data_IF_449287091479
#
_entry.id   IF_449287091479
#
_cell.length_a   1.000
_cell.length_b   1.000
_cell.length_c   1.000
_cell.angle_alpha   90.00
_cell.angle_beta   90.00
_cell.angle_gamma   90.00
#
_symmetry.space_group_name_H-M   'P 1'
#
loop_
_entity.id
_entity.type
_entity.pdbx_description
1 polymer ?
#
# COMPACT_ATOMS: atom_id res chain seq x y z
N UNK A 1 -30.55 -30.00 -1.29
CA UNK A 1 -30.33 -29.03 -0.07
C UNK A 1 -29.27 -29.38 0.57
N UNK A 2 -28.11 -30.31 -0.07
CA UNK A 2 -26.91 -30.79 0.48
C UNK A 2 -25.84 -30.18 -0.17
N UNK A 3 -25.71 -29.06 -1.04
CA UNK A 3 -24.53 -28.65 -1.47
C UNK A 3 -24.56 -27.20 -1.18
N UNK A 4 -25.17 -26.62 -1.55
CA UNK A 4 -25.07 -24.93 -0.55
C UNK A 4 -23.98 -24.90 0.83
N UNK A 5 -24.34 -25.89 1.57
CA UNK A 5 -23.52 -25.66 2.75
C UNK A 5 -22.28 -25.86 2.76
N UNK A 6 -21.58 -26.46 1.45
CA UNK A 6 -20.09 -26.81 1.32
C UNK A 6 -19.47 -25.47 1.11
N UNK A 7 -20.08 -24.86 0.27
CA UNK A 7 -19.62 -23.47 -0.14
C UNK A 7 -19.59 -22.54 0.89
N UNK A 8 -20.34 -22.26 2.11
CA UNK A 8 -20.08 -21.38 3.01
C UNK A 8 -19.08 -21.59 3.99
N UNK A 9 -18.82 -22.75 4.28
CA UNK A 9 -17.99 -23.53 5.37
C UNK A 9 -16.42 -23.17 4.84
N UNK A 10 -16.52 -23.21 3.30
CA UNK A 10 -14.52 -23.06 2.71
C UNK A 10 -14.27 -21.42 2.60
N UNK A 11 -15.42 -20.77 2.41
CA UNK A 11 -15.28 -19.35 2.54
C UNK A 11 -14.96 -18.49 3.70
N UNK A 12 -15.83 -19.47 5.32
CA UNK A 12 -15.28 -18.65 6.33
C UNK A 12 -14.22 -19.13 6.57
N UNK A 13 -13.30 -20.44 6.08
CA UNK A 13 -12.17 -20.67 6.74
C UNK A 13 -11.03 -19.97 6.07
N UNK A 14 -11.29 -19.26 4.41
CA UNK A 14 -10.24 -18.86 4.18
C UNK A 14 -10.14 -17.40 4.73
N UNK A 15 -11.45 -16.77 5.25
CA UNK A 15 -11.24 -15.78 6.02
C UNK A 15 -10.90 -15.88 7.25
N UNK A 16 -11.05 -16.82 7.85
CA UNK A 16 -10.42 -16.97 9.25
C UNK A 16 -8.53 -17.18 9.37
N UNK A 17 -8.37 -17.77 7.67
CA UNK A 17 -6.66 -17.78 7.89
C UNK A 17 -6.22 -16.35 7.59
N UNK A 18 -7.11 -15.80 6.99
CA UNK A 18 -6.43 -13.81 6.46
C UNK A 18 -6.14 -12.99 7.50
N UNK A 19 -6.79 -13.54 8.51
CA UNK A 19 -6.99 -12.52 10.59
C UNK A 19 -6.18 -13.10 11.04
N UNK A 20 -5.20 -15.02 10.96
CA UNK A 20 -4.41 -15.23 11.86
C UNK A 20 -2.91 -15.26 11.46
N UNK A 21 -3.02 -14.93 10.27
CA UNK A 21 -1.86 -14.52 9.56
C UNK A 21 -1.59 -12.89 9.65
N UNK A 22 -2.30 -12.32 9.51
CA UNK A 22 -1.86 -11.02 9.85
C UNK A 22 -1.89 -10.84 11.43
N UNK A 23 -2.14 -11.72 12.46
CA UNK A 23 -1.95 -11.65 14.06
C UNK A 23 -0.95 -11.94 14.37
N UNK A 24 -0.15 -13.13 13.57
CA UNK A 24 1.39 -13.47 13.55
C UNK A 24 2.20 -13.10 13.21
N UNK A 25 2.23 -11.83 11.90
CA UNK A 25 2.89 -11.21 11.62
C UNK A 25 3.61 -9.85 12.33
N UNK A 26 2.65 -9.48 13.06
CA UNK A 26 2.38 -7.96 13.63
C UNK A 26 3.31 -8.32 15.03
N UNK A 27 3.73 -9.18 15.31
CA UNK A 27 4.69 -9.57 16.81
C UNK A 27 6.04 -10.21 15.98
N UNK A 28 6.38 -10.37 14.86
CA UNK A 28 7.72 -10.56 14.00
C UNK A 28 8.79 -9.94 13.84
N UNK A 29 8.49 -8.67 13.82
CA UNK A 29 9.03 -7.58 13.46
C UNK A 29 9.60 -7.04 12.27
N UNK A 30 10.14 -6.14 11.78
CA UNK A 30 9.94 -5.58 10.36
C UNK A 30 10.54 -6.37 9.17
N UNK A 31 11.48 -7.60 9.89
CA UNK A 31 11.95 -8.48 8.97
C UNK A 31 10.65 -9.66 8.64
N UNK A 32 9.93 -10.08 9.18
CA UNK A 32 8.65 -10.65 8.62
C UNK A 32 7.31 -10.14 7.97
N UNK A 33 7.05 -8.36 8.42
CA UNK A 33 5.94 -7.69 7.46
C UNK A 33 6.75 -7.66 6.06
N UNK A 34 8.65 -7.51 5.57
CA UNK A 34 8.87 -7.08 4.60
C UNK A 34 8.96 -8.40 3.81
N UNK A 35 8.50 -9.78 4.74
CA UNK A 35 8.79 -11.20 3.85
C UNK A 35 7.80 -11.37 3.10
N UNK A 36 6.31 -10.74 3.92
CA UNK A 36 5.00 -10.72 2.85
C UNK A 36 4.65 -9.71 2.43
N UNK A 37 5.89 -9.23 2.01
CA UNK A 37 5.59 -7.85 0.68
C UNK A 37 4.60 -6.69 1.17
N UNK A 38 4.99 -6.46 3.08
CA UNK A 38 4.26 -5.63 3.31
C UNK A 38 5.46 -4.25 4.18
N UNK A 39 4.90 -3.63 3.77
CA UNK A 39 5.62 -2.24 4.75
C UNK A 39 5.73 -1.83 6.01
N UNK A 40 6.69 -2.07 6.71
CA UNK A 40 6.63 -1.71 8.54
C UNK A 40 6.52 -0.76 9.38
N UNK A 41 5.53 -0.51 9.88
CA UNK A 41 5.12 0.64 10.62
C UNK A 41 4.72 0.72 11.87
N UNK A 42 4.96 1.61 12.75
CA UNK A 42 4.69 1.80 14.34
C UNK A 42 4.06 0.98 14.59
N UNK A 43 3.91 0.02 15.00
CA UNK A 43 3.15 -0.98 15.83
C UNK A 43 1.97 -1.81 14.65
N UNK A 44 2.63 -1.73 13.58
CA UNK A 44 1.72 -2.81 12.51
C UNK A 44 2.45 -2.86 11.21
N UNK A 45 1.97 -4.28 10.14
CA UNK A 45 2.55 -4.38 9.22
C UNK A 45 1.11 -3.81 8.18
N UNK A 46 1.98 -2.85 7.37
CA UNK A 46 0.66 -2.65 6.71
C UNK A 46 1.21 -3.37 5.01
N UNK A 47 -0.05 -3.88 4.51
CA UNK A 47 -0.12 -4.60 3.44
C UNK A 47 -0.56 -4.05 1.85
N UNK A 48 -0.28 -4.43 0.88
CA UNK A 48 -1.06 -3.59 0.09
C UNK A 48 -2.79 -3.98 -0.63
N UNK A 49 -3.03 -4.82 0.85
CA UNK A 49 -4.61 -4.68 0.91
C UNK A 49 -4.96 -3.26 1.10
N UNK A 50 -4.48 -2.71 1.73
CA UNK A 50 -4.37 -0.79 2.48
C UNK A 50 -5.07 -0.05 1.06
N UNK A 51 -4.61 0.35 -0.13
CA UNK A 51 -5.36 0.43 -0.89
C UNK A 51 -6.40 0.64 -1.03
N UNK A 52 -7.07 -1.11 -1.23
CA UNK A 52 -8.35 -0.82 -1.24
C UNK A 52 -8.96 -0.41 -0.24
N UNK A 53 -8.62 -0.54 0.95
CA UNK A 53 -9.49 -0.25 1.92
C UNK A 53 -8.59 1.48 2.53
N UNK A 54 -7.92 2.41 1.95
CA UNK A 54 -7.74 3.37 2.06
C UNK A 54 -7.46 4.07 3.15
N UNK A 55 -6.57 3.11 3.66
CA UNK A 55 -5.42 3.03 5.69
C UNK A 55 -4.21 2.86 5.20
N UNK A 56 -3.39 3.42 4.11
CA UNK A 56 -2.16 2.66 4.01
C UNK A 56 -1.51 3.64 4.49
N UNK A 57 -2.21 5.11 5.24
CA UNK A 57 -1.68 6.24 5.73
C UNK A 57 -0.81 7.39 5.45
N UNK A 58 -0.64 8.43 5.98
CA UNK A 58 0.32 9.35 5.58
C UNK A 58 1.56 9.27 6.04
N UNK A 59 2.64 9.12 4.70
CA UNK A 59 4.25 8.31 5.04
C UNK A 59 4.52 10.16 5.25
N UNK A 60 5.71 10.59 6.27
CA UNK A 60 6.33 11.49 6.78
C UNK A 60 7.14 12.04 6.15
N UNK A 61 7.83 11.20 5.19
CA UNK A 61 9.01 11.12 4.00
C UNK A 61 8.64 10.41 2.80
N UNK A 62 7.59 9.67 1.74
CA UNK A 62 7.62 9.11 0.75
C UNK A 62 8.65 9.43 -0.16
N UNK A 63 9.42 10.11 -0.71
CA UNK A 63 10.40 10.06 -0.99
C UNK A 63 11.79 9.23 -0.48
N UNK A 64 11.87 9.33 0.37
CA UNK A 64 12.81 8.08 0.49
C UNK A 64 12.52 6.49 0.36
N UNK A 65 11.31 6.60 0.02
CA UNK A 65 10.65 4.93 -0.58
C UNK A 65 10.49 4.91 -2.07
N UNK A 66 10.98 5.61 -2.69
CA UNK A 66 10.78 5.63 -4.46
C UNK A 66 12.41 4.74 -5.32
N UNK A 67 12.69 4.21 -4.40
CA UNK A 67 13.70 2.70 -4.89
C UNK A 67 12.85 1.62 -4.64
N UNK A 68 11.80 1.14 -3.78
CA UNK A 68 10.87 0.74 -3.61
C UNK A 68 9.83 0.26 -4.78
N UNK A 69 9.73 1.46 -5.43
CA UNK A 69 8.54 1.73 -6.91
C UNK A 69 9.15 1.77 -7.96
N UNK A 70 8.69 1.01 -9.12
CA UNK A 70 9.01 1.11 -10.46
C UNK A 70 8.19 1.44 -11.53
N UNK A 71 8.31 1.77 -13.18
CA UNK A 71 7.61 1.59 -14.02
C UNK A 71 7.00 -0.22 -13.93
N UNK A 72 6.12 -0.19 -14.50
CA UNK A 72 5.20 -1.19 -14.54
C UNK A 72 4.19 -1.73 -12.94
N UNK A 73 4.93 -1.60 -11.88
CA UNK A 73 4.48 -1.38 -10.30
C UNK A 73 2.28 -1.45 -10.25
N UNK A 74 2.21 -2.46 -9.73
CA UNK A 74 0.87 -1.77 -9.61
C UNK A 74 0.61 -0.84 -8.67
N UNK A 75 -0.61 -0.31 -8.81
CA UNK A 75 -0.60 1.24 -7.86
C UNK A 75 -1.16 0.61 -6.35
N UNK A 76 -1.55 -0.31 -5.78
CA UNK A 76 -1.62 -0.43 -4.84
C UNK A 76 -0.13 -1.20 -4.02
N UNK A 77 0.64 -1.27 -4.92
CA UNK A 77 2.66 -0.78 -4.62
C UNK A 77 2.88 -0.10 -4.20
N UNK A 78 2.24 0.71 -5.05
CA UNK A 78 2.94 2.23 -5.53
C UNK A 78 2.36 3.14 -3.71
N UNK A 79 1.13 3.14 -3.94
CA UNK A 79 0.20 3.65 -2.56
C UNK A 79 0.89 2.99 -1.10
N UNK A 80 1.23 1.39 -1.57
CA UNK A 80 1.66 0.99 0.00
C UNK A 80 3.27 1.43 0.21
N UNK A 81 4.11 2.05 -0.46
CA UNK A 81 5.50 2.80 -0.47
C UNK A 81 5.42 4.59 0.30
N UNK A 82 4.37 4.84 -1.19
CA UNK A 82 4.27 6.05 -0.74
C UNK A 82 3.41 7.03 0.00
N UNK A 83 2.20 5.88 0.57
CA UNK A 83 1.50 6.13 1.58
C UNK A 83 0.03 6.67 0.38
N UNK A 84 -1.02 7.29 0.98
CA UNK A 84 -2.04 7.52 0.71
C UNK A 84 -1.94 8.90 -0.02
N UNK A 85 -2.19 9.10 -1.54
CA UNK A 85 -1.87 10.18 -2.27
C UNK A 85 -2.52 11.55 -1.59
N UNK A 86 -2.37 12.32 -1.30
CA UNK A 86 -2.62 14.00 -1.09
C UNK A 86 -3.97 14.39 -2.19
N UNK A 87 -3.57 14.04 -3.74
CA UNK A 87 -4.54 14.38 -4.46
C UNK A 87 -4.33 13.23 -5.39
N UNK A 88 -5.38 12.82 -5.80
CA UNK A 88 -5.67 12.36 -7.40
C UNK A 88 -6.22 13.14 -8.30
N UNK A 89 -5.77 13.23 -9.28
CA UNK A 89 -6.22 14.12 -10.87
C UNK A 89 -6.00 13.29 -12.13
N UNK A 90 -7.30 12.50 -12.14
CA UNK A 90 -7.04 11.40 -13.51
C UNK A 90 -5.20 10.41 -13.43
N UNK A 91 -5.02 10.24 -14.01
CA UNK A 91 -4.13 9.68 -13.79
C UNK A 91 -2.81 10.40 -13.09
N UNK A 92 -2.54 11.24 -12.58
CA UNK A 92 -2.16 11.37 -11.87
C UNK A 92 -2.24 11.57 -10.31
N UNK A 93 -1.23 10.98 -9.44
CA UNK A 93 -1.33 10.94 -7.82
C UNK A 93 -0.09 11.92 -7.34
N UNK A 94 -0.14 12.68 -6.44
CA UNK A 94 0.45 13.72 -6.14
C UNK A 94 0.84 13.63 -4.12
N UNK A 95 2.14 13.10 -3.82
CA UNK A 95 2.59 13.73 -2.36
C UNK A 95 3.08 14.76 -2.10
N UNK A 96 3.43 14.48 -0.88
CA UNK A 96 4.75 15.95 -0.30
C UNK A 96 5.70 15.19 -0.64
N UNK A 97 7.11 15.93 -0.44
CA UNK A 97 8.24 15.30 -1.02
C UNK A 97 8.99 14.70 0.63
N UNK A 98 8.28 15.66 1.45
CA UNK A 98 8.43 15.01 3.14
C UNK A 98 7.85 16.39 4.32
N UNK A 99 7.62 16.08 5.14
CA UNK A 99 7.56 17.23 6.06
C UNK A 99 8.52 17.91 6.88
N UNK A 100 8.89 18.94 7.01
CA UNK A 100 7.19 19.88 6.76
C UNK A 100 7.36 20.37 5.48
N UNK A 101 8.05 20.20 4.39
CA UNK A 101 8.31 21.30 2.82
C UNK A 101 6.51 21.04 2.14
N UNK A 102 6.45 21.97 1.80
CA UNK A 102 5.18 21.69 0.75
C UNK A 102 5.23 21.51 -0.83
N UNK A 103 6.66 21.08 -0.74
CA UNK A 103 7.10 20.73 -2.32
C UNK A 103 6.67 19.25 -2.43
N UNK A 104 6.06 18.60 -4.05
CA UNK A 104 4.98 17.84 -4.19
C UNK A 104 5.77 17.02 -5.37
N UNK A 105 5.87 15.77 -5.67
CA UNK A 105 5.70 15.23 -6.24
C UNK A 105 4.76 14.18 -7.09
N UNK A 106 4.81 13.69 -8.40
CA UNK A 106 3.48 13.67 -8.75
C UNK A 106 4.05 11.65 -9.46
N UNK A 107 3.22 10.69 -9.09
CA UNK A 107 3.12 9.17 -10.22
C UNK A 107 2.32 9.57 -11.46
N UNK A 108 2.91 8.93 -12.15
CA UNK A 108 1.34 8.88 -13.51
C UNK A 108 1.43 7.51 -13.61
N UNK A 109 -0.35 7.14 -13.17
CA UNK A 109 -0.44 6.02 -13.09
C UNK A 109 -1.26 5.70 -14.18
N UNK A 110 -1.69 4.87 -14.97
CA UNK A 110 -1.93 4.20 -16.21
C UNK A 110 -1.84 2.91 -15.83
N UNK A 111 -3.63 2.94 -16.52
CA UNK A 111 -3.58 0.57 -16.32
C UNK A 111 -3.70 0.83 -14.80
N UNK A 112 -4.19 0.96 -13.73
CA UNK A 112 -3.60 0.95 -12.88
C UNK A 112 -2.04 0.66 -12.19
N UNK A 113 -1.55 0.83 -13.06
CA UNK A 113 0.54 0.64 -12.83
C UNK A 113 0.89 2.20 -13.39
N UNK A 114 1.95 2.29 -12.34
CA UNK A 114 3.61 3.15 -12.19
C UNK A 114 3.57 3.75 -13.52
N UNK A 115 3.89 4.65 -14.91
CA UNK A 115 4.24 4.84 -15.48
C UNK A 115 5.58 5.51 -14.98
N UNK A 116 5.62 6.52 -14.78
CA UNK A 116 6.29 7.50 -14.27
C UNK A 116 6.36 8.20 -13.11
N UNK A 117 7.23 8.85 -12.30
CA UNK A 117 7.58 9.55 -11.23
C UNK A 117 8.12 10.87 -11.53
N UNK A 118 7.34 12.23 -11.54
CA UNK A 118 7.70 13.40 -11.82
C UNK A 118 8.66 13.66 -10.44
N UNK A 119 9.86 14.38 -10.45
CA UNK A 119 10.42 14.81 -9.62
C UNK A 119 9.83 16.36 -8.93
N UNK A 120 10.19 16.07 -7.31
CA UNK A 120 9.58 16.85 -6.49
C UNK A 120 10.07 18.57 -6.81
N UNK A 121 8.98 19.11 -7.15
CA UNK A 121 8.45 20.45 -7.37
C UNK A 121 7.81 21.59 -6.26
N UNK A 122 8.16 22.82 -6.18
CA UNK A 122 7.53 23.80 -5.19
C UNK A 122 5.93 23.39 -5.57
N UNK A 123 5.09 23.71 -4.72
CA UNK A 123 3.72 23.50 -5.31
C UNK A 123 2.66 24.86 -5.61
#
# INVERSE_FOLDING_TARGET
>A
MRRLIIFGAAVAAILLIEEATKGWVLGQGPAACQAIGGKPAIGRCVTPVCYWQGDCGQWANPTQWLDHIKPGDPVSKVVLWLGEPLKRDGESFSWSCGKPHTDRFRAIIRDERLVAVEACQPD
#
